data_IF_683231085331
#
_entry.id   IF_683231085331
#
_cell.length_a   1.000
_cell.length_b   1.000
_cell.length_c   1.000
_cell.angle_alpha   90.00
_cell.angle_beta   90.00
_cell.angle_gamma   90.00
#
_symmetry.space_group_name_H-M   'P 1'
#
loop_
_entity.id
_entity.type
_entity.pdbx_description
1 polymer ?
#
# COMPACT_ATOMS: atom_id res chain seq x y z
N UNK A 1 -80.24 9.74 -15.35
CA UNK A 1 -81.12 8.79 -14.01
C UNK A 1 -80.72 9.40 -13.05
N UNK A 2 -79.08 9.72 -13.05
CA UNK A 2 -78.04 10.00 -11.65
C UNK A 2 -78.45 11.70 -11.66
N UNK A 3 -78.87 12.42 -12.34
CA UNK A 3 -78.72 14.06 -12.35
C UNK A 3 -79.90 14.66 -11.43
N UNK A 4 -81.20 13.78 -12.06
CA UNK A 4 -82.34 14.33 -11.24
C UNK A 4 -82.40 14.24 -9.38
N UNK A 5 -81.88 13.23 -9.04
CA UNK A 5 -82.10 12.79 -7.86
C UNK A 5 -81.32 13.77 -6.75
N UNK A 6 -80.52 14.50 -7.46
CA UNK A 6 -79.34 15.70 -6.46
C UNK A 6 -79.82 17.19 -6.68
N UNK A 7 -80.87 17.48 -7.49
CA UNK A 7 -81.52 18.70 -7.71
C UNK A 7 -82.73 18.70 -6.83
N UNK A 8 -83.43 18.27 -6.24
CA UNK A 8 -84.48 18.00 -5.16
C UNK A 8 -84.23 17.69 -3.61
N UNK A 9 -82.78 18.24 -3.14
CA UNK A 9 -82.45 18.11 -1.98
C UNK A 9 -82.72 19.46 -1.30
N UNK A 10 -83.33 19.28 -0.15
CA UNK A 10 -83.25 20.28 0.77
C UNK A 10 -82.12 20.60 1.27
N UNK A 11 -81.63 21.79 1.37
CA UNK A 11 -80.33 22.21 1.71
C UNK A 11 -80.10 21.49 3.02
N UNK A 12 -80.51 21.31 3.93
CA UNK A 12 -79.97 20.75 5.18
C UNK A 12 -79.67 18.89 4.45
N UNK A 13 -80.22 18.29 3.86
CA UNK A 13 -79.80 17.41 3.32
C UNK A 13 -78.49 16.95 2.37
N UNK A 14 -78.41 18.17 1.19
CA UNK A 14 -77.66 18.43 0.55
C UNK A 14 -76.10 18.66 1.07
N UNK A 15 -76.02 19.63 2.15
CA UNK A 15 -74.97 19.48 3.40
C UNK A 15 -74.48 18.10 4.05
N UNK A 16 -75.44 17.56 4.86
CA UNK A 16 -74.99 15.91 5.28
C UNK A 16 -74.77 15.50 4.34
N UNK A 17 -75.17 14.98 3.14
CA UNK A 17 -74.65 13.99 2.36
C UNK A 17 -73.31 14.51 1.74
N UNK A 18 -73.10 16.27 1.62
CA UNK A 18 -71.63 16.58 0.85
C UNK A 18 -70.38 16.19 2.12
N UNK A 19 -71.14 16.51 3.44
CA UNK A 19 -70.05 15.80 4.45
C UNK A 19 -69.80 14.76 4.78
N UNK A 20 -70.47 13.49 4.12
CA UNK A 20 -70.17 12.63 4.27
C UNK A 20 -69.80 12.17 3.00
N UNK A 21 -69.54 12.74 1.82
CA UNK A 21 -68.99 12.42 0.65
C UNK A 21 -67.18 12.93 1.06
N UNK A 22 -67.45 13.95 1.79
CA UNK A 22 -65.96 14.42 2.03
C UNK A 22 -65.52 13.41 2.87
N UNK A 23 -65.49 12.65 4.11
CA UNK A 23 -65.51 12.23 4.84
C UNK A 23 -65.11 10.76 4.29
N UNK A 24 -65.83 9.89 3.54
CA UNK A 24 -65.64 9.08 2.68
C UNK A 24 -64.24 9.55 1.35
N UNK A 25 -64.24 10.39 0.74
CA UNK A 25 -63.06 11.16 -0.11
C UNK A 25 -62.36 11.02 0.90
N UNK A 26 -61.82 11.86 1.88
CA UNK A 26 -60.67 11.75 2.84
C UNK A 26 -60.11 10.15 3.32
N UNK A 27 -60.97 9.69 3.57
CA UNK A 27 -60.78 8.28 4.01
C UNK A 27 -59.72 7.84 2.96
N UNK A 28 -60.84 7.52 1.42
CA UNK A 28 -60.27 6.78 0.62
C UNK A 28 -58.95 7.44 -0.15
N UNK A 29 -58.69 9.15 0.03
CA UNK A 29 -56.97 9.95 0.06
C UNK A 29 -55.97 8.94 1.14
N UNK A 30 -56.61 8.99 1.98
CA UNK A 30 -55.73 8.68 3.15
C UNK A 30 -54.84 6.92 2.70
N UNK A 31 -55.91 5.86 2.82
CA UNK A 31 -55.84 4.74 1.97
C UNK A 31 -55.14 4.75 1.03
N UNK A 32 -55.30 5.10 -0.43
CA UNK A 32 -54.60 5.83 -1.43
C UNK A 32 -52.91 6.06 -1.16
N UNK A 33 -53.09 7.16 -0.44
CA UNK A 33 -52.09 7.53 0.19
C UNK A 33 -50.78 6.48 0.83
N UNK A 34 -51.68 5.84 1.93
CA UNK A 34 -50.66 4.81 2.68
C UNK A 34 -50.47 3.67 1.22
N UNK A 35 -50.84 3.42 0.57
CA UNK A 35 -51.08 2.55 -0.31
C UNK A 35 -49.91 2.61 -1.15
N UNK A 36 -49.26 3.81 -1.61
CA UNK A 36 -48.99 4.47 -2.65
C UNK A 36 -47.56 4.37 -2.14
N UNK A 37 -47.31 4.94 -1.09
CA UNK A 37 -46.04 5.41 -0.31
C UNK A 37 -45.91 4.14 0.41
N UNK A 38 -46.20 3.91 0.90
CA UNK A 38 -45.95 2.63 2.19
C UNK A 38 -44.94 1.84 1.92
N UNK A 39 -45.25 0.57 0.54
CA UNK A 39 -44.48 -0.03 0.00
C UNK A 39 -43.55 0.38 -0.58
N UNK A 40 -43.22 1.68 -1.29
CA UNK A 40 -41.98 2.65 -1.42
C UNK A 40 -41.28 3.10 -0.40
N UNK A 41 -41.33 3.24 0.54
CA UNK A 41 -40.62 4.00 2.39
C UNK A 41 -40.62 2.34 2.52
N UNK A 42 -41.22 1.40 2.74
CA UNK A 42 -40.28 -0.30 3.10
C UNK A 42 -39.47 -0.71 2.28
N UNK A 43 -39.36 -0.39 0.62
CA UNK A 43 -38.64 -1.05 -0.12
C UNK A 43 -36.80 -0.06 0.79
N UNK A 44 -37.27 0.95 0.85
CA UNK A 44 -35.73 2.09 1.25
C UNK A 44 -35.46 1.94 2.31
N UNK A 45 -36.34 1.59 3.40
CA UNK A 45 -36.18 0.95 4.57
C UNK A 45 -35.13 -0.07 4.49
N UNK A 46 -35.49 -1.16 3.85
CA UNK A 46 -34.98 -2.61 3.33
C UNK A 46 -33.61 -2.19 2.85
N UNK A 47 -33.78 -1.60 1.72
CA UNK A 47 -32.57 -1.13 1.20
C UNK A 47 -31.14 -0.52 1.82
N UNK A 48 -31.68 0.51 3.03
CA UNK A 48 -31.05 0.91 4.25
C UNK A 48 -30.66 -0.32 5.25
N UNK A 49 -31.50 -0.79 5.35
CA UNK A 49 -30.50 -2.42 6.60
C UNK A 49 -30.10 -3.19 5.53
N UNK A 50 -30.21 -3.40 4.06
CA UNK A 50 -29.30 -4.66 3.60
C UNK A 50 -27.62 -3.68 3.34
N UNK A 51 -28.28 -2.67 2.89
CA UNK A 51 -26.77 -1.69 2.78
C UNK A 51 -25.81 -1.92 4.06
N UNK A 52 -26.20 -1.66 5.34
CA UNK A 52 -25.65 -1.67 6.67
C UNK A 52 -25.11 -3.05 6.96
N UNK A 53 -25.67 -3.77 6.42
CA UNK A 53 -25.39 -5.54 7.22
C UNK A 53 -24.39 -5.51 5.91
N UNK A 54 -24.17 -5.06 4.79
CA UNK A 54 -23.13 -5.63 3.59
C UNK A 54 -21.78 -4.66 4.27
N UNK A 55 -22.23 -3.51 4.48
CA UNK A 55 -21.22 -2.64 5.18
C UNK A 55 -20.89 -2.96 6.35
N UNK A 56 -21.00 -3.50 7.33
CA UNK A 56 -20.60 -3.94 8.81
C UNK A 56 -20.09 -5.43 8.07
N UNK A 57 -20.47 -6.35 7.41
CA UNK A 57 -19.67 -7.53 6.70
C UNK A 57 -18.43 -7.19 6.08
N UNK A 58 -18.61 -5.90 5.74
CA UNK A 58 -17.33 -5.96 4.88
C UNK A 58 -16.16 -5.03 5.71
N UNK A 59 -16.76 -4.65 6.70
CA UNK A 59 -15.78 -4.01 7.76
C UNK A 59 -15.19 -4.84 8.75
N UNK A 60 -16.12 -6.31 8.83
CA UNK A 60 -15.56 -7.07 9.55
C UNK A 60 -14.46 -7.78 8.58
N UNK A 61 -14.30 -8.23 7.10
CA UNK A 61 -13.78 -9.22 6.00
C UNK A 61 -12.74 -8.04 6.63
N UNK A 62 -12.42 -7.21 6.09
CA UNK A 62 -11.16 -5.36 6.11
C UNK A 62 -10.22 -5.66 7.57
N UNK A 63 -11.26 -6.04 8.79
CA UNK A 63 -10.20 -6.59 10.04
C UNK A 63 -9.75 -7.70 10.14
N UNK A 64 -10.43 -9.03 9.38
CA UNK A 64 -9.81 -10.12 9.47
C UNK A 64 -8.73 -10.57 8.22
N UNK A 65 -8.80 -9.65 7.38
CA UNK A 65 -8.03 -9.61 6.67
C UNK A 65 -6.46 -8.70 6.97
N UNK A 66 -6.43 -7.31 8.04
CA UNK A 66 -5.65 -7.24 8.23
C UNK A 66 -5.01 -7.79 9.68
N UNK A 67 -5.71 -8.61 9.93
CA UNK A 67 -5.11 -9.10 11.04
C UNK A 67 -3.93 -10.35 11.14
N UNK A 68 -5.05 -10.68 10.01
CA UNK A 68 -3.92 -11.79 8.88
C UNK A 68 -2.18 -11.51 8.47
N UNK A 69 -2.73 -9.99 7.88
CA UNK A 69 -1.70 -9.51 7.34
C UNK A 69 -0.92 -9.25 8.18
N UNK A 70 -1.05 -8.46 9.69
CA UNK A 70 -0.30 -8.09 10.91
C UNK A 70 0.58 -9.45 11.21
N UNK A 71 -0.41 -10.81 11.37
CA UNK A 71 0.20 -11.80 11.62
C UNK A 71 1.25 -12.28 10.56
N UNK A 72 1.13 -12.72 8.91
CA UNK A 72 2.33 -12.80 8.47
C UNK A 72 3.05 -12.26 8.32
N UNK A 73 3.27 -10.30 8.60
CA UNK A 73 4.15 -9.80 8.84
C UNK A 73 4.85 -9.74 9.72
N UNK A 74 4.06 -9.92 11.16
CA UNK A 74 5.02 -10.60 12.28
C UNK A 74 5.73 -12.18 11.80
N UNK A 75 4.91 -12.68 11.32
CA UNK A 75 5.91 -14.09 10.87
C UNK A 75 7.02 -14.01 9.82
N UNK A 76 6.50 -12.90 9.02
CA UNK A 76 8.06 -13.07 8.57
C UNK A 76 9.22 -11.79 8.87
N UNK A 77 8.69 -11.12 9.75
CA UNK A 77 9.85 -10.36 10.82
C UNK A 77 10.43 -11.56 11.32
N UNK A 78 10.01 -12.60 11.87
CA UNK A 78 10.16 -13.49 12.35
C UNK A 78 11.07 -14.06 12.06
N UNK A 79 10.95 -14.26 10.26
CA UNK A 79 11.90 -15.41 9.62
C UNK A 79 12.78 -14.73 9.32
N UNK A 80 12.74 -13.18 9.02
CA UNK A 80 13.93 -12.06 7.88
C UNK A 80 14.55 -12.06 10.05
N UNK A 81 14.28 -11.96 10.93
CA UNK A 81 14.87 -11.99 12.17
C UNK A 81 15.83 -13.51 12.51
N UNK A 82 15.27 -14.89 12.28
CA UNK A 82 15.62 -15.84 12.13
C UNK A 82 16.45 -16.00 10.95
N UNK A 83 16.55 -15.85 9.72
CA UNK A 83 17.47 -15.40 8.61
C UNK A 83 18.45 -14.30 8.64
N UNK A 84 18.48 -13.53 9.48
CA UNK A 84 19.81 -12.65 10.10
C UNK A 84 20.25 -13.29 11.28
N UNK A 85 20.04 -14.51 12.29
CA UNK A 85 20.43 -15.11 13.19
C UNK A 85 21.45 -16.10 12.34
N UNK A 86 21.06 -16.60 11.60
CA UNK A 86 21.33 -18.01 10.87
C UNK A 86 22.72 -17.30 9.93
N UNK A 87 22.39 -15.77 9.05
CA UNK A 87 23.47 -15.32 8.30
C UNK A 87 24.54 -14.90 9.22
N UNK A 88 24.24 -14.49 10.58
CA UNK A 88 25.42 -14.70 11.44
C UNK A 88 25.62 -15.35 11.76
N UNK A 89 25.25 -16.31 12.05
CA UNK A 89 25.28 -17.55 12.83
C UNK A 89 26.45 -18.46 11.69
N UNK A 90 25.96 -18.32 9.83
CA UNK A 90 27.02 -18.28 8.71
C UNK A 90 27.82 -17.56 8.58
N UNK A 91 27.80 -16.57 8.86
CA UNK A 91 28.80 -15.40 8.52
C UNK A 91 30.02 -16.01 10.24
N UNK A 92 29.63 -16.73 11.11
CA UNK A 92 30.78 -16.80 12.13
C UNK A 92 31.49 -18.34 11.30
N UNK A 93 30.23 -19.15 10.76
CA UNK A 93 30.77 -20.94 10.30
C UNK A 93 31.10 -20.84 8.91
N UNK A 94 31.22 -19.23 8.45
CA UNK A 94 31.38 -19.04 6.92
C UNK A 94 32.86 -17.90 6.96
N UNK A 95 32.98 -17.81 8.29
CA UNK A 95 34.71 -17.63 8.09
C UNK A 95 35.08 -18.39 7.39
N UNK A 96 35.00 -19.13 6.15
CA UNK A 96 36.35 -19.17 5.19
C UNK A 96 37.95 -18.42 5.46
N UNK A 97 38.30 -19.39 6.26
CA UNK A 97 39.62 -18.89 7.01
C UNK A 97 40.07 -17.76 5.84
N UNK A 98 39.69 -16.69 6.50
CA UNK A 98 40.85 -15.44 5.66
C UNK A 98 42.09 -15.37 5.91
N UNK A 99 43.00 -16.43 5.64
CA UNK A 99 44.18 -16.41 6.24
C UNK A 99 45.33 -15.11 5.82
N UNK A 100 44.61 -14.93 4.63
CA UNK A 100 45.93 -13.84 3.24
C UNK A 100 44.97 -12.78 3.65
N UNK A 101 45.96 -11.35 3.37
CA UNK A 101 45.63 -9.89 3.53
C UNK A 101 44.42 -9.76 2.46
N UNK A 102 44.65 -10.81 0.86
CA UNK A 102 43.64 -10.34 -0.25
C UNK A 102 42.35 -10.95 -0.02
N UNK A 103 41.79 -11.79 0.34
CA UNK A 103 40.46 -12.11 1.37
C UNK A 103 40.27 -10.89 1.91
N UNK A 104 41.04 -11.12 3.04
CA UNK A 104 40.07 -9.40 3.90
C UNK A 104 39.87 -7.86 3.37
N UNK A 105 40.87 -7.93 2.40
CA UNK A 105 40.50 -6.70 1.34
C UNK A 105 39.32 -6.80 1.02
N UNK A 106 39.06 -7.99 0.06
CA UNK A 106 37.66 -8.33 -0.54
C UNK A 106 36.79 -8.31 0.48
N UNK A 107 36.86 -8.82 1.08
CA UNK A 107 35.66 -8.34 2.36
C UNK A 107 35.18 -7.37 3.26
N UNK A 108 35.95 -6.79 2.96
CA UNK A 108 35.87 -5.03 3.31
C UNK A 108 34.70 -4.51 1.83
N UNK A 109 35.69 -4.84 1.15
CA UNK A 109 34.88 -3.91 -0.28
C UNK A 109 33.61 -4.65 -0.27
N UNK A 110 33.42 -5.85 0.09
CA UNK A 110 32.16 -6.41 -0.38
C UNK A 110 31.11 -5.69 0.74
N UNK A 111 31.83 -5.56 2.33
CA UNK A 111 30.92 -4.64 2.98
C UNK A 111 30.30 -3.38 2.77
N UNK A 112 31.77 -2.53 1.96
CA UNK A 112 31.31 -1.11 1.97
C UNK A 112 30.35 -0.82 0.99
N UNK A 113 30.26 -2.44 -0.74
CA UNK A 113 29.54 -1.74 -1.44
C UNK A 113 27.70 -2.71 -1.15
N UNK A 114 27.80 -3.62 -0.41
CA UNK A 114 26.80 -3.88 0.11
C UNK A 114 25.80 -2.94 1.07
N UNK A 115 26.57 -2.19 1.87
CA UNK A 115 26.11 -0.79 2.32
C UNK A 115 25.55 0.36 1.95
N UNK A 116 26.19 0.41 0.89
CA UNK A 116 25.93 1.51 -0.35
C UNK A 116 24.86 0.92 -0.93
N UNK A 117 24.40 -0.59 -1.53
CA UNK A 117 23.39 -1.30 -2.29
C UNK A 117 22.21 -1.14 -1.10
N UNK A 118 22.46 -1.40 -0.15
CA UNK A 118 21.08 -1.69 1.11
C UNK A 118 20.50 0.03 1.32
N UNK A 119 21.34 1.36 1.01
CA UNK A 119 20.89 2.30 1.55
C UNK A 119 19.94 2.91 0.17
N UNK A 120 20.58 2.56 -1.24
CA UNK A 120 19.62 2.66 -2.61
C UNK A 120 18.14 2.09 -2.12
N UNK A 121 18.34 0.30 -1.52
CA UNK A 121 17.20 -0.18 -1.64
C UNK A 121 16.18 0.86 -0.20
N UNK A 122 16.89 1.33 0.72
CA UNK A 122 16.28 1.97 1.60
C UNK A 122 15.79 2.87 1.06
N UNK A 123 16.41 3.94 0.07
CA UNK A 123 16.12 4.95 -0.15
C UNK A 123 14.88 5.09 -1.60
N UNK A 124 14.41 3.84 -2.22
CA UNK A 124 13.78 3.08 -3.32
C UNK A 124 12.69 2.95 -2.18
N UNK A 125 12.44 2.41 -1.47
CA UNK A 125 11.36 1.90 -0.07
C UNK A 125 10.66 2.93 0.53
N UNK A 126 11.37 4.51 0.31
CA UNK A 126 10.80 5.24 1.22
C UNK A 126 9.59 5.52 1.35
N UNK A 127 8.51 5.90 2.43
CA UNK A 127 7.42 5.94 2.88
C UNK A 127 6.94 7.13 2.29
N UNK A 128 8.00 8.17 1.82
CA UNK A 128 7.74 9.73 0.97
C UNK A 128 7.42 9.13 -0.43
N UNK A 129 7.70 8.21 -0.78
CA UNK A 129 7.30 7.84 -2.66
C UNK A 129 6.07 7.02 -2.68
N UNK A 130 5.29 7.86 -3.44
CA UNK A 130 3.89 6.95 -3.88
C UNK A 130 3.95 5.54 -4.20
N UNK A 131 3.40 5.12 -3.69
CA UNK A 131 2.94 3.81 -3.51
C UNK A 131 3.53 2.47 -4.45
N UNK A 132 2.38 3.03 -5.83
CA UNK A 132 2.83 3.18 -7.15
C UNK A 132 4.10 2.80 -7.60
N UNK A 133 5.26 4.44 -7.51
CA UNK A 133 6.24 4.14 -7.28
C UNK A 133 6.88 3.10 -7.09
N UNK A 134 6.90 3.18 -5.72
CA UNK A 134 7.41 2.05 -5.15
C UNK A 134 8.10 0.93 -5.10
N UNK A 135 6.18 0.15 -5.45
CA UNK A 135 5.80 -1.09 -6.07
C UNK A 135 7.05 -1.62 -7.53
N UNK A 136 7.47 -0.28 -8.38
CA UNK A 136 7.96 -0.17 -9.67
C UNK A 136 9.43 -0.52 -9.44
N UNK A 137 9.78 0.31 -8.61
CA UNK A 137 11.38 0.02 -8.12
C UNK A 137 11.39 -0.89 -7.15
N UNK A 138 10.49 -1.48 -6.70
CA UNK A 138 10.66 -2.71 -5.99
C UNK A 138 10.83 -4.31 -7.04
N UNK A 139 10.48 -3.99 -8.07
CA UNK A 139 11.07 -4.71 -9.06
C UNK A 139 12.19 -5.25 -9.67
N UNK A 140 12.71 -4.52 -9.47
CA UNK A 140 14.16 -3.99 -9.98
C UNK A 140 15.15 -5.03 -8.93
N UNK A 141 15.37 -6.04 -9.24
CA UNK A 141 16.78 -7.66 -8.90
C UNK A 141 17.71 -6.41 -8.93
N UNK A 142 18.73 -7.37 -7.76
CA UNK A 142 20.12 -7.01 -7.70
C UNK A 142 20.94 -6.70 -8.83
N UNK A 143 20.69 -7.27 -9.97
CA UNK A 143 21.64 -7.30 -11.40
C UNK A 143 21.24 -6.10 -11.51
N UNK A 144 19.99 -5.27 -11.80
CA UNK A 144 19.57 -4.31 -12.52
C UNK A 144 19.22 -2.96 -11.68
N UNK A 145 20.63 -3.02 -10.73
CA UNK A 145 20.82 -1.37 -9.81
C UNK A 145 21.33 -0.70 -10.76
N UNK A 146 21.88 -0.64 -11.96
CA UNK A 146 22.10 0.50 -12.93
C UNK A 146 21.10 1.00 -13.40
N UNK A 147 19.98 0.13 -13.48
CA UNK A 147 18.38 0.64 -14.40
C UNK A 147 17.63 1.33 -13.13
N UNK A 148 17.69 0.54 -11.74
CA UNK A 148 17.02 1.38 -10.65
C UNK A 148 17.32 2.73 -10.09
N UNK A 149 18.83 2.80 -10.75
CA UNK A 149 19.63 4.40 -10.41
C UNK A 149 19.15 5.41 -11.40
N UNK A 150 19.34 5.10 -12.64
CA UNK A 150 18.41 5.65 -13.79
C UNK A 150 17.14 5.82 -13.76
N UNK A 151 16.34 5.12 -12.88
CA UNK A 151 14.88 5.55 -12.90
C UNK A 151 15.06 6.03 -11.60
N UNK A 152 15.41 6.10 -10.61
CA UNK A 152 15.31 6.46 -9.65
C UNK A 152 15.48 8.42 -9.70
N UNK A 153 16.58 8.72 -10.50
CA UNK A 153 17.14 9.73 -11.34
C UNK A 153 16.09 10.35 -11.89
N UNK A 154 15.76 9.71 -12.85
CA UNK A 154 14.51 10.52 -13.65
C UNK A 154 13.37 10.66 -13.21
N UNK A 155 13.07 10.13 -11.98
CA UNK A 155 11.67 10.40 -11.26
C UNK A 155 12.17 11.03 -10.41
N UNK A 156 13.22 11.75 -10.24
CA UNK A 156 13.90 12.87 -9.45
C UNK A 156 13.70 12.36 -7.55
N UNK A 157 13.44 11.27 -7.05
CA UNK A 157 14.07 10.88 -6.02
C UNK A 157 15.75 10.96 -6.00
N UNK A 158 16.51 10.71 -6.92
CA UNK A 158 18.25 10.91 -6.67
C UNK A 158 18.03 12.27 -7.54
N UNK A 159 19.22 13.08 -7.08
CA UNK A 159 19.77 14.42 -7.82
C UNK A 159 20.73 13.52 -8.04
N UNK A 160 21.32 14.52 -9.31
CA UNK A 160 21.98 14.24 -10.42
C UNK A 160 24.02 13.28 -9.20
N UNK A 161 23.93 14.21 -8.49
CA UNK A 161 25.19 13.66 -8.16
C UNK A 161 25.04 12.30 -7.26
N UNK A 162 23.94 12.49 -6.43
CA UNK A 162 24.07 11.02 -5.91
C UNK A 162 23.96 9.90 -6.82
N UNK A 163 22.73 10.24 -7.84
CA UNK A 163 23.57 9.14 -8.91
C UNK A 163 24.49 8.77 -9.00
N UNK A 164 25.21 9.99 -9.70
CA UNK A 164 26.84 9.45 -10.04
C UNK A 164 27.42 8.74 -9.35
N UNK A 165 27.05 8.94 -8.02
CA UNK A 165 27.95 8.21 -6.43
C UNK A 165 27.74 6.88 -6.83
N UNK A 166 26.27 6.66 -6.85
CA UNK A 166 25.66 5.68 -6.87
C UNK A 166 26.43 4.74 -8.07
N UNK A 167 26.45 5.25 -8.87
CA UNK A 167 27.00 4.82 -10.31
C UNK A 167 28.43 4.42 -10.60
N UNK A 168 29.28 5.02 -9.69
CA UNK A 168 30.45 5.17 -9.38
C UNK A 168 31.24 3.77 -8.53
N UNK A 169 29.86 3.49 -7.74
CA UNK A 169 29.94 2.86 -6.22
C UNK A 169 29.69 1.56 -7.76
N UNK A 170 28.83 1.28 -8.24
CA UNK A 170 28.04 0.10 -9.10
C UNK A 170 29.39 -0.36 -10.26
N UNK A 171 29.90 0.47 -10.74
CA UNK A 171 31.07 0.72 -11.65
C UNK A 171 32.29 -0.18 -11.17
N UNK A 172 32.27 0.37 -9.70
CA UNK A 172 33.52 -0.52 -9.24
C UNK A 172 33.50 -1.74 -8.69
N UNK A 173 32.14 -1.52 -8.03
CA UNK A 173 31.52 -3.03 -7.80
C UNK A 173 31.83 -4.19 -9.22
N UNK A 174 31.25 -3.92 -9.56
CA UNK A 174 31.02 -4.79 -11.65
C UNK A 174 32.38 -5.11 -12.02
N UNK A 175 33.19 -4.35 -11.62
CA UNK A 175 34.75 -4.17 -12.20
C UNK A 175 35.38 -5.36 -11.58
N UNK A 176 35.23 -5.32 -9.93
CA UNK A 176 35.81 -6.73 -8.98
C UNK A 176 35.15 -7.37 -8.87
N UNK A 177 33.87 -7.54 -8.88
CA UNK A 177 33.00 -8.99 -8.14
C UNK A 177 33.45 -10.38 -8.61
N UNK A 178 34.16 -10.08 -9.70
CA UNK A 178 34.60 -11.19 -10.26
C UNK A 178 36.05 -12.10 -9.59
N UNK A 179 36.43 -11.18 -8.76
CA UNK A 179 38.07 -11.60 -8.96
C UNK A 179 39.05 -11.15 -9.47
N UNK A 180 38.79 -10.42 -11.05
CA UNK A 180 39.34 -9.76 -11.51
C UNK A 180 38.83 -8.87 -11.94
N UNK A 181 39.97 -7.55 -12.40
CA UNK A 181 41.19 -7.63 -11.90
C UNK A 181 41.58 -7.60 -10.77
N UNK A 182 42.75 -7.92 -10.46
CA UNK A 182 43.14 -7.76 -9.03
C UNK A 182 42.96 -6.59 -7.95
N UNK A 183 42.24 -6.47 -6.84
CA UNK A 183 41.78 -5.44 -6.29
C UNK A 183 42.72 -4.95 -5.42
N UNK A 184 43.04 -3.41 -5.50
CA UNK A 184 44.33 -2.59 -4.94
C UNK A 184 43.29 -1.60 -3.35
N UNK A 185 44.41 -1.97 -2.71
CA UNK A 185 44.35 -1.20 -1.55
C UNK A 185 43.24 0.15 -1.56
N UNK A 186 43.65 1.11 -2.61
CA UNK A 186 43.09 1.48 -3.34
C UNK A 186 41.73 2.08 -3.78
N UNK A 187 41.46 0.79 -4.22
CA UNK A 187 40.20 0.19 -4.78
C UNK A 187 38.95 0.17 -3.53
N UNK A 188 39.53 -0.35 -2.11
CA UNK A 188 38.81 -0.46 -1.27
C UNK A 188 38.42 0.67 -0.59
N UNK A 189 39.86 1.89 -0.31
CA UNK A 189 39.16 3.02 0.32
C UNK A 189 38.43 3.63 -0.38
N UNK A 190 38.62 3.76 -2.27
CA UNK A 190 37.45 4.69 -2.56
C UNK A 190 35.68 4.23 -2.79
N UNK A 191 36.31 2.58 -2.60
CA UNK A 191 34.77 1.96 -2.04
C UNK A 191 34.23 2.92 -0.85
N UNK A 192 35.14 2.66 -0.30
CA UNK A 192 34.80 3.27 1.42
C UNK A 192 34.55 4.89 1.29
N UNK A 193 34.92 5.57 0.35
CA UNK A 193 34.77 6.96 0.70
C UNK A 193 33.52 7.14 -0.27
N UNK A 194 33.03 6.28 -0.83
CA UNK A 194 31.25 6.26 -1.62
C UNK A 194 30.81 5.86 -0.78
N UNK A 195 31.42 4.86 0.02
CA UNK A 195 30.20 4.53 1.29
C UNK A 195 29.90 5.59 2.76
N UNK A 196 31.10 6.46 2.61
CA UNK A 196 30.80 7.77 3.62
C UNK A 196 29.97 8.60 2.85
N UNK A 197 29.86 8.82 1.64
CA UNK A 197 28.98 10.15 1.04
C UNK A 197 28.05 9.75 0.65
N UNK A 198 27.59 8.49 0.45
CA UNK A 198 26.43 8.16 0.30
C UNK A 198 25.01 7.51 1.38
N UNK A 199 26.19 6.69 2.12
CA UNK A 199 25.74 6.32 3.49
C UNK A 199 25.19 6.91 5.33
N UNK A 200 24.68 7.58 4.94
CA UNK A 200 24.36 8.49 6.35
C UNK A 200 24.83 7.84 7.59
N UNK A 201 25.73 8.13 8.25
CA UNK A 201 26.41 7.97 9.61
C UNK A 201 27.18 6.81 9.12
N UNK A 202 27.42 6.25 8.23
CA UNK A 202 28.63 5.40 7.64
C UNK A 202 29.65 5.02 8.90
N UNK A 203 29.43 3.94 9.09
CA UNK A 203 30.66 3.28 10.48
C UNK A 203 31.40 2.41 9.79
N UNK A 204 32.72 2.67 8.95
CA UNK A 204 33.31 1.54 9.15
C UNK A 204 33.56 0.57 10.32
N UNK A 205 33.25 -0.44 10.64
CA UNK A 205 33.86 -1.90 11.38
C UNK A 205 35.82 -1.98 11.12
#
# INVERSE_FOLDING_TARGET
MLEEYWINLTDAQASLISTAVLIVAGGLGVLLGAALFGGRVKNLKSALEASNEAIENHQAETRTLLSAMEEQMSATLGAVSQLRSSVFDLRSDVEEKVTDEAGRMRQTFKNHWYAIRDELQRRASSPTIHGRTRTRYAGFSNNEIAALIEVMQKDGVLQSSQANAFNDAHGLWTWHRNGKPSMTQGDVQKMRELAIDIVPNYRSE
#
